data_IF_239029757104
#
_entry.id   IF_239029757104
#
_cell.length_a   1.000
_cell.length_b   1.000
_cell.length_c   1.000
_cell.angle_alpha   90.00
_cell.angle_beta   90.00
_cell.angle_gamma   90.00
#
_symmetry.space_group_name_H-M   'P 1'
#
loop_
_entity.id
_entity.type
_entity.pdbx_description
1 polymer ?
#
# COMPACT_ATOMS: atom_id res chain seq x y z
N UNK A 1 -5.14 -6.18 28.82
CA UNK A 1 -5.56 -7.26 27.69
C UNK A 1 -5.20 -7.63 26.25
N UNK A 2 -5.83 -6.73 25.59
CA UNK A 2 -5.20 -6.56 23.81
C UNK A 2 -3.50 -6.19 23.38
N UNK A 3 -3.04 -5.43 25.24
CA UNK A 3 -1.54 -5.37 24.14
C UNK A 3 -0.55 -6.52 24.58
N UNK A 4 -1.24 -7.07 25.52
CA UNK A 4 -0.23 -8.73 26.01
C UNK A 4 -0.32 -9.15 24.85
N UNK A 5 -1.41 -9.75 23.87
CA UNK A 5 -1.42 -10.51 22.06
C UNK A 5 -0.61 -9.36 21.48
N UNK A 6 -1.04 -7.90 21.49
CA UNK A 6 0.15 -7.67 20.42
C UNK A 6 1.50 -7.51 20.64
N UNK A 7 1.84 -7.37 22.04
CA UNK A 7 3.14 -8.17 22.17
C UNK A 7 3.86 -9.36 21.93
N UNK A 8 2.40 -10.16 21.78
CA UNK A 8 3.12 -11.80 21.63
C UNK A 8 3.03 -12.15 20.05
N UNK A 9 2.01 -11.21 19.38
CA UNK A 9 2.08 -11.59 18.02
C UNK A 9 3.58 -11.09 17.29
N UNK A 10 3.85 -9.45 17.88
CA UNK A 10 5.37 -8.83 18.00
C UNK A 10 6.61 -10.08 18.10
N UNK A 11 6.27 -10.16 19.20
CA UNK A 11 7.64 -11.42 19.61
C UNK A 11 7.78 -12.75 18.59
N UNK A 12 6.45 -13.26 18.22
CA UNK A 12 6.78 -14.26 16.87
C UNK A 12 6.96 -14.24 16.11
N UNK A 13 7.05 -12.95 15.36
CA UNK A 13 7.09 -12.70 14.25
C UNK A 13 9.03 -12.40 14.00
N UNK A 14 9.16 -11.31 15.43
CA UNK A 14 10.23 -10.95 15.50
C UNK A 14 11.77 -11.93 15.62
N UNK A 15 11.31 -12.75 16.75
CA UNK A 15 11.96 -13.66 17.21
C UNK A 15 11.91 -15.02 17.52
N UNK A 16 10.81 -15.49 17.61
CA UNK A 16 10.37 -17.03 18.50
C UNK A 16 10.03 -17.64 17.07
N UNK A 17 8.89 -17.22 16.02
CA UNK A 17 8.58 -18.13 14.65
C UNK A 17 9.88 -18.08 14.21
N UNK A 18 9.77 -19.39 13.08
CA UNK A 18 10.70 -19.53 12.07
C UNK A 18 10.03 -18.66 10.99
N UNK A 19 9.30 -18.16 10.99
CA UNK A 19 9.12 -16.91 9.91
C UNK A 19 10.37 -16.13 9.57
N UNK A 20 10.48 -15.98 8.14
CA UNK A 20 11.98 -14.95 7.57
C UNK A 20 11.34 -13.96 6.25
N UNK A 21 11.74 -12.97 6.40
CA UNK A 21 11.36 -11.94 5.84
C UNK A 21 13.01 -11.82 4.48
N UNK A 22 12.53 -12.50 3.07
CA UNK A 22 13.25 -12.03 2.38
C UNK A 22 12.56 -11.27 1.51
N UNK A 23 12.61 -11.51 0.23
CA UNK A 23 12.18 -10.52 -0.95
C UNK A 23 10.92 -11.26 -1.39
N UNK A 24 10.50 -12.15 -0.22
CA UNK A 24 9.07 -11.98 0.10
C UNK A 24 9.29 -12.80 1.26
N UNK A 25 8.02 -13.33 2.05
CA UNK A 25 7.43 -14.29 3.58
C UNK A 25 8.12 -15.80 3.07
N UNK A 26 8.54 -16.22 4.11
CA UNK A 26 9.49 -17.45 4.00
C UNK A 26 8.98 -18.32 5.42
N UNK A 27 9.40 -19.60 5.25
CA UNK A 27 9.92 -19.87 7.07
C UNK A 27 11.30 -21.02 6.84
N UNK A 28 12.07 -20.55 7.80
CA UNK A 28 13.54 -21.08 7.78
C UNK A 28 13.02 -22.01 8.48
N UNK A 29 14.17 -22.60 9.09
CA UNK A 29 14.34 -24.05 9.71
C UNK A 29 13.81 -24.04 11.31
N UNK A 30 13.00 -24.57 11.95
CA UNK A 30 12.22 -24.65 13.08
C UNK A 30 13.59 -24.38 14.27
N UNK A 31 12.84 -23.39 15.07
CA UNK A 31 13.32 -23.00 16.14
C UNK A 31 13.22 -23.79 17.32
N UNK A 32 13.90 -24.91 17.95
CA UNK A 32 13.35 -25.56 19.20
C UNK A 32 13.17 -25.04 20.76
N UNK A 33 13.76 -24.21 20.93
CA UNK A 33 13.42 -23.43 22.37
C UNK A 33 14.08 -21.82 21.80
N UNK A 34 12.88 -21.10 21.15
CA UNK A 34 13.36 -19.75 21.47
C UNK A 34 12.65 -18.95 21.98
N UNK A 35 14.05 -18.16 22.68
CA UNK A 35 12.85 -17.31 23.63
C UNK A 35 11.75 -16.46 23.73
N UNK A 36 10.62 -16.63 24.14
CA UNK A 36 9.45 -15.75 23.61
C UNK A 36 9.24 -15.18 25.06
N UNK A 37 9.34 -15.69 26.28
CA UNK A 37 9.07 -14.69 27.52
C UNK A 37 9.42 -13.54 27.50
N UNK A 38 10.64 -13.54 27.64
CA UNK A 38 11.78 -12.16 27.30
C UNK A 38 11.45 -11.10 26.94
N UNK A 39 11.53 -11.84 25.06
CA UNK A 39 11.10 -10.59 24.28
C UNK A 39 9.62 -10.09 24.47
N UNK A 40 8.89 -11.03 25.14
CA UNK A 40 7.16 -10.78 24.93
C UNK A 40 7.37 -9.29 25.84
N UNK A 41 8.06 -9.60 27.49
CA UNK A 41 7.63 -9.23 28.23
C UNK A 41 8.33 -7.64 27.91
N UNK A 42 9.14 -7.02 27.27
CA UNK A 42 10.25 -6.60 26.81
C UNK A 42 8.80 -5.66 26.05
N UNK A 43 8.60 -6.31 24.68
CA UNK A 43 7.20 -5.15 24.20
C UNK A 43 6.40 -5.33 24.82
N UNK A 44 6.17 -5.86 25.80
CA UNK A 44 4.48 -5.33 26.95
C UNK A 44 5.35 -3.92 27.63
N UNK A 45 6.52 -4.08 28.36
CA UNK A 45 6.76 -2.83 28.68
C UNK A 45 7.33 -1.81 28.71
N UNK A 46 7.68 -1.71 26.95
CA UNK A 46 8.05 -0.98 25.89
C UNK A 46 6.79 0.33 25.68
N UNK A 47 5.44 -0.77 25.05
CA UNK A 47 4.57 -0.59 25.26
C UNK A 47 3.68 0.53 26.12
N UNK A 48 3.96 0.01 27.93
CA UNK A 48 3.56 0.65 28.74
C UNK A 48 4.34 2.49 29.12
N UNK A 49 5.60 1.91 29.10
CA UNK A 49 6.67 3.25 29.02
C UNK A 49 6.09 3.98 28.09
N UNK A 50 5.62 3.66 26.35
CA UNK A 50 5.37 4.52 25.44
C UNK A 50 4.58 5.34 25.73
N UNK A 51 3.11 4.57 26.55
CA UNK A 51 1.66 5.31 27.07
C UNK A 51 2.62 6.16 28.32
N UNK A 52 3.27 5.83 28.94
CA UNK A 52 3.18 6.47 29.94
C UNK A 52 4.01 8.30 29.58
N UNK A 53 5.31 8.35 28.79
CA UNK A 53 5.95 8.91 28.26
C UNK A 53 4.80 9.92 27.70
N UNK A 54 3.87 9.20 26.79
CA UNK A 54 2.64 10.02 26.19
C UNK A 54 1.78 10.68 27.40
N UNK A 55 1.36 10.11 28.08
CA UNK A 55 0.63 10.75 29.24
C UNK A 55 0.58 12.71 29.23
N UNK A 56 1.78 12.87 28.92
CA UNK A 56 2.00 14.01 29.52
C UNK A 56 1.49 15.08 28.17
N UNK A 57 1.46 14.05 27.13
CA UNK A 57 0.92 14.91 26.14
C UNK A 57 -0.40 15.36 26.00
N UNK A 58 -0.63 16.78 24.63
CA UNK A 58 -2.13 16.81 24.93
C UNK A 58 -2.86 15.57 23.92
N UNK A 59 -3.96 15.62 24.24
CA UNK A 59 -4.87 14.12 23.60
C UNK A 59 -5.26 15.11 22.43
N UNK A 60 -5.20 14.48 20.85
CA UNK A 60 -5.64 15.44 19.96
C UNK A 60 -7.00 14.46 19.69
N UNK A 61 -7.88 14.83 19.34
CA UNK A 61 -9.03 14.19 18.93
C UNK A 61 -8.73 13.44 17.82
N UNK A 62 -9.09 11.71 18.02
CA UNK A 62 -8.97 11.14 16.56
C UNK A 62 -10.13 10.20 16.42
N UNK A 63 -10.41 9.96 15.05
CA UNK A 63 -10.83 9.18 14.68
C UNK A 63 -10.31 7.99 13.70
N UNK A 64 -10.92 6.79 13.71
CA UNK A 64 -10.11 5.17 12.74
C UNK A 64 -11.13 4.87 12.31
N UNK A 65 -11.40 5.05 11.10
CA UNK A 65 -11.69 3.96 9.95
C UNK A 65 -11.30 2.92 9.57
N UNK A 66 -12.28 1.90 9.65
CA UNK A 66 -11.56 0.66 8.64
C UNK A 66 -12.27 0.95 7.36
N UNK A 67 -11.46 0.98 6.96
CA UNK A 67 -12.46 1.59 5.17
C UNK A 67 -11.18 1.16 3.93
N UNK A 68 -11.95 1.40 2.57
CA UNK A 68 -11.49 1.00 1.32
C UNK A 68 -11.56 2.93 0.94
N UNK A 69 -9.93 2.83 1.01
CA UNK A 69 -9.83 4.55 0.23
C UNK A 69 -10.42 4.94 -0.99
N UNK A 70 -10.48 4.27 -1.39
CA UNK A 70 -11.42 4.15 -2.82
C UNK A 70 -13.04 4.63 -2.86
N UNK A 71 -13.56 4.67 -1.25
CA UNK A 71 -14.70 4.95 -0.73
C UNK A 71 -14.86 6.05 0.13
N UNK A 72 -13.65 6.77 0.62
CA UNK A 72 -13.52 7.41 1.58
C UNK A 72 -14.61 8.37 1.77
N UNK A 73 -15.51 8.95 1.38
CA UNK A 73 -16.56 9.32 1.20
C UNK A 73 -17.77 8.93 2.26
N UNK A 74 -17.59 8.15 2.01
CA UNK A 74 -18.52 6.87 2.92
C UNK A 74 -18.46 6.80 4.38
N UNK A 75 -17.12 7.33 4.41
CA UNK A 75 -16.63 7.21 5.92
C UNK A 75 -16.22 8.92 6.50
N UNK A 76 -15.79 9.64 5.80
CA UNK A 76 -15.26 10.64 5.81
C UNK A 76 -16.86 11.85 5.62
N UNK A 77 -16.57 13.06 6.53
CA UNK A 77 -17.74 14.02 6.52
C UNK A 77 -17.16 14.92 5.08
N UNK A 78 -18.27 15.47 4.54
CA UNK A 78 -18.00 16.57 3.38
C UNK A 78 -17.28 17.71 3.93
N UNK A 79 -16.20 18.61 3.44
CA UNK A 79 -15.36 19.62 3.65
C UNK A 79 -14.85 19.60 5.00
N UNK A 80 -14.30 18.38 5.45
CA UNK A 80 -13.62 17.80 6.88
C UNK A 80 -12.59 18.05 6.80
N UNK A 81 -11.83 17.69 5.47
CA UNK A 81 -10.17 17.54 5.72
C UNK A 81 -9.47 18.61 5.44
N UNK A 82 -8.56 19.23 6.05
CA UNK A 82 -7.68 20.35 5.27
C UNK A 82 -6.09 19.69 4.92
N UNK A 83 -5.80 18.43 5.59
CA UNK A 83 -4.98 17.55 4.44
C UNK A 83 -4.57 16.81 4.67
N UNK A 84 -3.93 16.15 3.82
CA UNK A 84 -3.93 14.51 3.58
C UNK A 84 -2.45 13.95 3.49
N UNK A 85 -1.72 13.15 4.12
CA UNK A 85 -0.64 12.85 4.03
C UNK A 85 -0.62 10.77 3.94
N UNK A 86 0.07 10.28 2.95
CA UNK A 86 -0.35 9.28 2.46
C UNK A 86 0.90 8.69 1.83
N UNK A 87 1.35 7.35 2.17
CA UNK A 87 1.78 6.24 1.19
C UNK A 87 0.71 5.30 0.76
N UNK A 88 0.52 5.47 -0.41
CA UNK A 88 -0.02 4.05 -0.89
C UNK A 88 0.85 2.73 -1.48
N UNK A 89 0.32 1.89 -1.67
CA UNK A 89 1.04 0.67 -1.86
C UNK A 89 1.41 1.25 -3.45
N UNK A 90 2.70 -0.01 -3.54
CA UNK A 90 3.19 0.54 -4.77
C UNK A 90 2.95 -0.92 -5.63
N UNK A 91 3.11 -0.17 -7.50
CA UNK A 91 2.44 -1.22 -8.20
C UNK A 91 3.95 -1.98 -8.34
N UNK A 92 4.52 -2.68 -7.03
CA UNK A 92 5.51 -3.62 -7.47
C UNK A 92 5.37 -5.38 -6.88
N UNK A 93 4.16 -6.01 -7.32
CA UNK A 93 4.27 -7.08 -7.03
C UNK A 93 4.21 -7.45 -5.46
N UNK A 94 4.30 -6.75 -4.60
CA UNK A 94 4.05 -7.20 -3.06
C UNK A 94 3.61 -7.17 -2.58
N UNK A 95 2.88 -8.00 -1.96
CA UNK A 95 1.98 -8.50 -1.32
C UNK A 95 1.65 -8.73 0.44
N UNK A 96 1.13 -7.25 0.68
CA UNK A 96 1.55 -7.12 2.50
C UNK A 96 1.18 -7.81 3.28
N UNK A 97 -0.55 -8.59 2.34
CA UNK A 97 -1.05 -9.65 3.60
C UNK A 97 -0.38 -11.04 3.89
N UNK A 98 0.39 -10.92 3.05
CA UNK A 98 1.50 -12.25 2.86
C UNK A 98 2.19 -11.97 4.01
N UNK A 99 2.93 -10.50 4.29
CA UNK A 99 3.82 -10.22 5.04
C UNK A 99 3.38 -10.07 6.56
N UNK A 100 2.08 -9.69 6.49
CA UNK A 100 1.77 -9.43 8.10
C UNK A 100 0.41 -10.46 8.47
N UNK A 101 1.02 -11.73 7.85
CA UNK A 101 -0.27 -12.59 7.96
C UNK A 101 -0.60 -13.29 9.30
N UNK A 102 1.03 -13.42 9.48
CA UNK A 102 0.87 -13.93 11.04
C UNK A 102 0.13 -13.52 12.01
N UNK A 103 0.56 -12.10 12.07
CA UNK A 103 -0.03 -11.17 12.95
C UNK A 103 -1.34 -11.21 12.59
N UNK A 104 -1.96 -11.08 11.21
CA UNK A 104 -3.37 -10.91 11.28
C UNK A 104 -4.26 -12.34 11.70
N UNK A 105 -3.69 -13.62 11.83
CA UNK A 105 -4.46 -14.57 12.30
C UNK A 105 -4.19 -14.48 13.76
N UNK A 106 -3.22 -14.11 14.60
CA UNK A 106 -2.89 -14.26 16.23
C UNK A 106 -3.76 -12.81 16.66
N UNK A 107 -3.70 -11.80 15.74
CA UNK A 107 -4.63 -10.91 16.72
C UNK A 107 -6.53 -11.29 16.23
N UNK A 108 -6.42 -11.84 15.50
CA UNK A 108 -8.18 -12.66 14.80
C UNK A 108 -9.06 -11.74 14.56
N UNK A 109 -8.18 -10.94 13.41
CA UNK A 109 -8.09 -10.29 11.98
C UNK A 109 -8.49 -11.09 10.70
N UNK A 110 -8.01 -12.02 10.93
CA UNK A 110 -8.04 -12.97 9.69
C UNK A 110 -8.38 -14.34 10.33
N UNK A 111 -9.29 -15.26 10.67
CA UNK A 111 -9.57 -16.59 11.24
C UNK A 111 -9.67 -17.81 10.14
N UNK A 112 -9.94 -17.70 8.72
CA UNK A 112 -10.11 -18.46 7.50
C UNK A 112 -9.71 -17.91 6.00
N UNK A 113 -9.85 -18.56 5.57
CA UNK A 113 -9.64 -18.16 3.83
C UNK A 113 -10.60 -16.74 2.97
N UNK A 114 -12.02 -17.26 3.80
CA UNK A 114 -12.76 -15.74 3.59
C UNK A 114 -12.81 -14.71 4.16
N UNK A 115 -11.77 -14.48 5.31
CA UNK A 115 -12.00 -13.40 6.02
C UNK A 115 -10.66 -12.40 5.24
N UNK A 116 -9.55 -13.55 4.82
CA UNK A 116 -8.02 -12.69 3.94
C UNK A 116 -8.68 -12.35 2.72
N UNK A 117 -9.93 -13.18 1.69
CA UNK A 117 -10.16 -12.50 0.56
C UNK A 117 -11.09 -11.57 0.62
N UNK A 118 -11.84 -11.41 2.02
CA UNK A 118 -12.57 -9.94 1.79
C UNK A 118 -11.74 -8.80 2.50
N UNK A 119 -11.10 -8.87 3.39
CA UNK A 119 -9.42 -7.82 2.92
C UNK A 119 -8.95 -7.70 1.98
N UNK A 120 -8.79 -8.34 1.41
CA UNK A 120 -7.52 -8.14 -0.28
C UNK A 120 -8.61 -7.95 -1.21
N UNK A 121 -10.20 -7.81 -1.22
CA UNK A 121 -10.72 -7.77 -2.12
C UNK A 121 -11.09 -5.74 -1.96
N UNK A 122 -10.92 -5.22 -0.73
CA UNK A 122 -10.72 -3.68 -0.04
C UNK A 122 -9.59 -3.18 -0.47
N UNK A 123 -8.41 -3.97 -0.97
CA UNK A 123 -7.20 -3.00 -0.99
C UNK A 123 -6.79 -2.81 -2.39
N UNK A 124 -6.19 -1.70 -2.78
CA UNK A 124 -5.52 -1.02 -4.23
C UNK A 124 -4.83 -2.44 -4.40
N UNK A 125 -5.06 -2.26 -5.98
CA UNK A 125 -4.20 -3.21 -6.61
C UNK A 125 -3.16 -3.06 -6.78
N UNK A 126 -2.06 -3.41 -5.88
CA UNK A 126 -0.99 -3.49 -6.24
C UNK A 126 0.06 -4.25 -6.64
N UNK A 127 -0.37 -5.58 -6.62
CA UNK A 127 0.33 -6.56 -7.15
C UNK A 127 -1.01 -7.66 -7.85
N UNK A 128 -0.22 -8.60 -8.86
CA UNK A 128 -1.13 -9.32 -9.62
C UNK A 128 -1.67 -11.05 -8.55
N UNK A 129 -1.43 -10.94 -7.54
CA UNK A 129 -2.18 -12.26 -6.30
C UNK A 129 -3.30 -11.37 -5.65
N UNK A 130 -3.44 -9.80 -5.85
CA UNK A 130 -4.52 -9.34 -5.64
C UNK A 130 -5.85 -8.97 -6.30
N UNK A 131 -5.42 -10.07 -7.89
CA UNK A 131 -6.52 -9.51 -8.91
C UNK A 131 -8.00 -10.03 -9.02
N UNK A 132 -8.40 -9.52 -8.64
CA UNK A 132 -10.04 -10.20 -8.97
C UNK A 132 -10.80 -10.62 -10.37
N UNK A 133 -12.01 -11.28 -10.54
CA UNK A 133 -12.36 -11.45 -11.82
C UNK A 133 -13.29 -10.18 -12.45
N UNK A 134 -13.78 -9.59 -11.01
CA UNK A 134 -14.49 -9.01 -11.12
C UNK A 134 -13.75 -7.55 -10.74
N UNK A 135 -12.61 -7.58 -11.00
CA UNK A 135 -12.31 -5.85 -10.63
C UNK A 135 -12.38 -5.23 -11.61
N UNK A 136 -12.77 -3.75 -11.46
CA UNK A 136 -13.17 -2.91 -12.95
C UNK A 136 -12.75 -1.69 -12.55
N UNK A 137 -11.41 -1.25 -12.19
CA UNK A 137 -10.78 0.45 -11.59
C UNK A 137 -10.55 0.76 -12.85
N UNK A 138 -9.86 -0.73 -13.69
CA UNK A 138 -8.74 -0.49 -15.12
C UNK A 138 -9.62 0.34 -15.65
N UNK A 139 -10.94 0.46 -16.17
CA UNK A 139 -12.13 2.05 -16.41
C UNK A 139 -11.58 3.57 -16.25
N UNK A 140 -11.23 3.27 -14.89
CA UNK A 140 -10.90 4.77 -14.95
C UNK A 140 -9.65 5.05 -15.14
N UNK A 141 -8.75 4.54 -15.77
CA UNK A 141 -7.64 4.75 -16.94
C UNK A 141 -7.65 4.54 -18.48
N UNK A 142 -8.92 4.40 -18.64
CA UNK A 142 -9.47 4.22 -20.64
C UNK A 142 -8.45 5.72 -20.86
N UNK A 143 -8.60 6.90 -20.36
CA UNK A 143 -8.54 7.92 -21.00
C UNK A 143 -7.07 8.63 -21.05
N UNK A 144 -6.19 7.93 -20.58
CA UNK A 144 -4.84 8.10 -20.28
C UNK A 144 -3.53 7.18 -20.64
N UNK A 145 -3.36 8.03 -21.86
CA UNK A 145 -2.55 7.53 -23.33
C UNK A 145 -1.62 6.53 -22.65
N UNK A 146 -0.79 7.54 -21.79
CA UNK A 146 0.71 7.12 -21.22
C UNK A 146 0.59 5.61 -20.38
N UNK A 147 -0.82 5.56 -19.11
CA UNK A 147 -0.38 4.18 -18.62
C UNK A 147 -0.88 3.30 -19.64
N UNK A 148 -2.01 3.62 -20.31
CA UNK A 148 -2.09 2.23 -21.52
C UNK A 148 -0.85 2.10 -22.41
N UNK A 149 0.45 3.00 -22.70
CA UNK A 149 1.58 3.00 -23.56
C UNK A 149 1.94 1.96 -22.83
N UNK A 150 1.64 2.17 -21.06
CA UNK A 150 2.94 1.30 -20.01
C UNK A 150 2.60 0.06 -20.43
N UNK A 151 1.23 0.09 -20.16
CA UNK A 151 0.35 -1.46 -20.14
C UNK A 151 0.52 -2.71 -21.10
N UNK A 152 0.58 -1.56 -22.93
CA UNK A 152 1.17 -2.43 -23.82
C UNK A 152 2.22 -2.57 -23.73
N UNK A 153 3.64 -1.77 -23.40
CA UNK A 153 4.76 -2.29 -23.47
C UNK A 153 5.40 -3.46 -22.29
N UNK A 154 4.72 -3.39 -21.50
CA UNK A 154 4.45 -4.93 -20.43
C UNK A 154 4.12 -5.90 -21.08
N UNK A 155 2.72 -6.02 -21.78
CA UNK A 155 2.75 -7.07 -22.32
C UNK A 155 3.38 -7.37 -24.03
N UNK A 156 3.54 -6.38 -24.33
CA UNK A 156 4.67 -6.76 -25.39
C UNK A 156 6.01 -7.80 -25.20
N UNK A 157 6.58 -7.15 -24.20
CA UNK A 157 7.64 -7.63 -23.19
C UNK A 157 7.48 -8.97 -22.82
N UNK A 158 6.32 -9.01 -22.34
CA UNK A 158 5.64 -10.65 -21.91
C UNK A 158 5.41 -11.25 -22.90
N UNK A 159 5.21 -11.28 -24.13
CA UNK A 159 5.06 -11.97 -24.79
C UNK A 159 6.44 -12.40 -25.95
N UNK A 160 7.25 -11.07 -26.13
CA UNK A 160 8.36 -11.40 -26.44
C UNK A 160 9.47 -12.48 -25.59
N UNK A 161 9.91 -12.60 -24.40
CA UNK A 161 9.83 -13.30 -23.41
C UNK A 161 9.50 -14.37 -23.29
N UNK A 162 8.15 -14.66 -23.45
CA UNK A 162 7.66 -15.98 -23.90
C UNK A 162 7.23 -16.71 -22.51
N UNK A 163 6.79 -15.58 -21.75
CA UNK A 163 5.92 -15.54 -20.22
C UNK A 163 4.45 -15.86 -20.24
N UNK A 164 4.61 -16.99 -19.59
CA UNK A 164 3.06 -18.19 -19.91
C UNK A 164 2.36 -17.96 -18.48
N UNK A 165 3.11 -18.04 -17.31
CA UNK A 165 2.42 -18.10 -16.06
C UNK A 165 1.57 -17.10 -15.65
N UNK A 166 0.45 -17.13 -15.22
CA UNK A 166 -1.15 -16.48 -14.88
C UNK A 166 -0.60 -15.46 -14.18
N UNK A 167 0.35 -15.10 -13.15
CA UNK A 167 0.98 -14.10 -12.78
C UNK A 167 1.37 -12.84 -13.56
N UNK A 168 2.41 -13.42 -14.95
CA UNK A 168 3.22 -12.63 -15.56
C UNK A 168 2.01 -12.12 -16.62
N UNK A 169 0.58 -13.06 -16.84
CA UNK A 169 -0.08 -12.43 -18.26
C UNK A 169 -1.31 -11.55 -17.18
N UNK A 170 -0.93 -11.37 -16.01
CA UNK A 170 -1.97 -9.85 -15.25
C UNK A 170 -1.31 -8.80 -14.94
N UNK A 171 0.39 -8.75 -15.50
CA UNK A 171 1.22 -7.59 -15.13
C UNK A 171 0.66 -6.04 -16.13
N UNK A 172 0.24 -6.11 -17.52
CA UNK A 172 -0.26 -5.08 -17.90
C UNK A 172 -1.99 -4.89 -16.80
N UNK A 173 -2.45 -5.93 -16.75
CA UNK A 173 -3.84 -5.62 -16.12
C UNK A 173 -4.05 -4.55 -15.01
N UNK A 174 -2.84 -5.45 -13.96
CA UNK A 174 -2.33 -4.56 -12.77
C UNK A 174 -1.98 -3.78 -12.62
N UNK A 175 -1.10 -2.89 -13.41
CA UNK A 175 -1.00 -1.82 -13.26
C UNK A 175 -2.06 -0.78 -13.91
N UNK A 176 -2.58 -1.10 -14.54
CA UNK A 176 -4.23 -0.18 -15.24
C UNK A 176 -4.77 -0.34 -14.05
N UNK A 177 -5.29 -1.38 -13.50
CA UNK A 177 -6.21 -1.68 -12.05
C UNK A 177 -5.80 -0.53 -10.53
N UNK A 178 -4.34 -0.52 -10.90
CA UNK A 178 -3.80 0.22 -9.52
C UNK A 178 -3.89 1.59 -9.95
N UNK A 179 -3.31 2.22 -11.14
CA UNK A 179 -3.63 3.57 -11.52
C UNK A 179 -4.96 4.20 -11.38
N UNK A 180 -6.41 3.27 -11.87
CA UNK A 180 -7.32 3.19 -11.78
C UNK A 180 -8.14 3.41 -10.25
N UNK A 181 -7.76 2.42 -9.92
CA UNK A 181 -7.86 2.79 -8.17
C UNK A 181 -7.42 3.82 -7.01
N UNK A 182 -6.52 4.50 -8.13
CA UNK A 182 -5.60 5.88 -7.43
C UNK A 182 -6.77 6.92 -7.95
N UNK A 183 -7.13 7.00 -9.20
CA UNK A 183 -7.91 7.82 -9.82
C UNK A 183 -9.63 8.08 -8.97
N UNK A 184 -10.43 6.26 -8.88
CA UNK A 184 -10.81 6.68 -8.43
C UNK A 184 -11.03 6.90 -6.91
N UNK A 185 -9.75 6.47 -6.58
CA UNK A 185 -9.58 7.23 -4.79
C UNK A 185 -9.40 8.82 -4.40
N UNK A 186 -8.79 9.50 -5.34
CA UNK A 186 -8.77 11.26 -5.71
C UNK A 186 -10.37 11.31 -6.02
N UNK A 187 -11.08 10.62 -6.97
CA UNK A 187 -12.29 10.81 -6.83
C UNK A 187 -13.37 11.43 -5.97
N UNK A 188 -12.87 10.22 -4.84
CA UNK A 188 -14.19 10.22 -3.91
C UNK A 188 -13.55 10.71 -2.97
N UNK A 189 -12.53 11.38 -2.91
CA UNK A 189 -11.56 12.08 -1.49
C UNK A 189 -12.06 13.16 -1.50
N UNK A 190 -12.66 14.21 -2.97
CA UNK A 190 -12.81 15.64 -3.17
C UNK A 190 -13.83 16.06 -2.48
N UNK A 191 -14.80 15.11 -1.31
CA UNK A 191 -16.34 15.53 -1.28
C UNK A 191 -15.81 15.67 -0.04
N UNK A 192 -14.76 15.21 0.51
CA UNK A 192 -14.31 15.26 1.97
C UNK A 192 -12.91 16.25 2.01
N UNK A 193 -12.57 16.84 0.99
CA UNK A 193 -11.44 18.10 1.11
C UNK A 193 -12.14 19.63 1.43
N UNK A 194 -11.88 20.45 2.20
CA UNK A 194 -12.10 21.44 2.27
C UNK A 194 -11.55 22.13 0.59
N UNK A 195 -11.85 23.49 0.61
CA UNK A 195 -11.18 24.61 -0.54
C UNK A 195 -10.00 24.70 -0.29
N UNK A 196 -8.93 24.28 -0.68
CA UNK A 196 -7.27 24.49 0.02
C UNK A 196 -6.75 23.92 0.43
N UNK A 197 -7.55 22.61 0.81
CA UNK A 197 -6.56 21.41 1.33
C UNK A 197 -5.87 20.77 0.74
N UNK A 198 -4.17 20.52 1.33
CA UNK A 198 -3.33 20.31 0.72
C UNK A 198 -2.67 18.76 0.96
N UNK A 199 -2.47 18.09 -0.17
CA UNK A 199 -2.33 16.81 0.34
C UNK A 199 -1.21 16.10 -0.27
N UNK A 200 0.12 15.04 0.26
CA UNK A 200 1.06 14.37 0.03
C UNK A 200 1.14 13.33 -0.29
N UNK A 201 1.17 12.68 -1.58
CA UNK A 201 1.59 11.14 -2.06
C UNK A 201 2.74 10.64 -1.69
N UNK A 202 3.52 9.84 -0.94
CA UNK A 202 4.92 9.32 -1.10
C UNK A 202 4.96 8.26 -2.21
N UNK A 203 5.44 8.22 -2.97
CA UNK A 203 5.11 6.88 -4.24
C UNK A 203 6.73 6.85 -4.84
N UNK A 204 6.70 5.62 -5.04
CA UNK A 204 7.98 5.29 -5.69
C UNK A 204 7.73 4.73 -7.21
N UNK A 205 9.17 5.17 -7.93
CA UNK A 205 8.97 4.28 -9.25
C UNK A 205 9.02 3.37 -8.93
N UNK A 206 8.48 2.30 -10.19
CA UNK A 206 8.57 0.97 -10.36
C UNK A 206 9.28 0.23 -11.41
N UNK A 207 10.01 -0.89 -11.75
CA UNK A 207 10.05 -1.89 -12.56
C UNK A 207 10.03 -3.16 -12.54
N UNK A 208 9.16 -3.32 -11.32
CA UNK A 208 9.02 -5.01 -10.90
C UNK A 208 8.01 -5.54 -12.11
N UNK A 209 7.50 -5.06 -13.09
CA UNK A 209 6.62 -5.55 -14.24
C UNK A 209 7.83 -5.36 -15.41
N UNK A 210 8.30 -6.46 -15.71
CA UNK A 210 9.40 -7.15 -16.82
C UNK A 210 10.34 -5.79 -16.96
N UNK A 211 10.91 -5.18 -15.93
CA UNK A 211 11.82 -4.27 -15.95
C UNK A 211 11.21 -2.84 -17.25
N UNK A 212 9.77 -2.52 -17.02
CA UNK A 212 9.22 -1.87 -17.90
C UNK A 212 8.91 -0.47 -16.82
N UNK A 213 9.77 0.53 -16.76
CA UNK A 213 9.59 1.42 -16.21
C UNK A 213 8.20 2.29 -16.06
N UNK A 214 7.56 2.03 -14.36
CA UNK A 214 6.62 3.28 -14.22
C UNK A 214 7.46 4.38 -13.23
N UNK A 215 6.63 5.68 -14.18
CA UNK A 215 7.19 6.90 -13.49
C UNK A 215 5.90 6.85 -12.09
N UNK A 216 5.62 5.95 -10.93
CA UNK A 216 4.56 5.92 -10.29
C UNK A 216 4.18 8.08 -9.84
N UNK A 217 4.80 8.55 -9.75
CA UNK A 217 4.63 10.20 -9.25
C UNK A 217 4.02 11.12 -10.35
N UNK A 218 4.73 11.01 -11.76
CA UNK A 218 4.42 11.34 -12.94
C UNK A 218 2.94 11.15 -13.13
N UNK A 219 2.53 9.87 -13.28
CA UNK A 219 1.52 8.84 -13.25
C UNK A 219 0.38 9.70 -12.75
N UNK A 220 0.48 9.61 -11.00
CA UNK A 220 -0.26 10.04 -10.51
C UNK A 220 -0.48 11.28 -10.64
N UNK A 221 -0.02 12.41 -10.89
CA UNK A 221 0.08 13.75 -10.78
C UNK A 221 -0.91 14.23 -12.02
N UNK A 222 -0.48 13.54 -13.13
CA UNK A 222 -1.73 13.35 -14.11
C UNK A 222 -3.20 13.11 -14.04
N UNK A 223 -3.16 11.77 -12.83
CA UNK A 223 -4.31 11.57 -12.73
C UNK A 223 -5.18 12.53 -12.04
N UNK A 224 -4.19 13.05 -11.18
CA UNK A 224 -5.11 13.98 -9.76
C UNK A 224 -5.39 15.49 -10.84
N UNK A 225 -4.55 15.89 -11.81
CA UNK A 225 -4.96 16.75 -12.58
C UNK A 225 -6.24 16.93 -13.53
N UNK A 226 -6.37 15.65 -14.30
CA UNK A 226 -7.46 15.46 -14.71
C UNK A 226 -8.99 15.46 -13.85
N UNK A 227 -8.52 15.00 -12.32
CA UNK A 227 -10.02 15.32 -11.80
C UNK A 227 -9.78 16.73 -11.22
N UNK A 228 -9.31 17.47 -11.15
CA UNK A 228 -9.05 18.60 -10.94
C UNK A 228 -8.32 19.12 -9.55
N UNK A 229 -7.51 18.60 -9.13
CA UNK A 229 -6.61 18.66 -8.36
C UNK A 229 -5.51 19.51 -8.91
N UNK A 230 -4.66 20.21 -8.24
CA UNK A 230 -3.29 21.40 -8.91
C UNK A 230 -2.56 20.41 -7.98
N UNK A 231 -1.65 20.42 -9.17
CA UNK A 231 0.14 19.65 -8.87
C UNK A 231 0.69 20.42 -8.19
N UNK A 232 0.49 21.12 -7.49
CA UNK A 232 2.12 21.65 -6.83
C UNK A 232 3.42 21.95 -6.61
N UNK A 233 3.72 20.11 -6.73
CA UNK A 233 5.38 19.75 -6.57
C UNK A 233 5.72 18.33 -7.30
N UNK A 234 6.32 18.06 -7.25
CA UNK A 234 6.62 16.23 -7.25
C UNK A 234 8.41 16.55 -7.02
N UNK A 235 8.48 15.90 -5.54
CA UNK A 235 9.71 16.23 -4.62
C UNK A 235 10.21 15.11 -4.57
N UNK A 236 11.26 14.89 -4.94
CA UNK A 236 12.27 14.00 -4.68
C UNK A 236 12.72 13.19 -2.83
N UNK A 237 12.05 12.65 -2.40
CA UNK A 237 12.46 12.16 -0.98
C UNK A 237 13.44 11.49 -0.88
N UNK A 238 13.55 10.22 -1.52
CA UNK A 238 14.90 9.43 -1.19
C UNK A 238 15.16 9.00 -2.77
N UNK A 239 16.46 8.20 -3.09
CA UNK A 239 16.48 7.12 -3.96
C UNK A 239 16.59 5.95 -2.85
N UNK A 240 16.24 4.81 -3.91
CA UNK A 240 16.21 2.87 -3.63
C UNK A 240 16.63 2.37 -4.59
N UNK A 241 17.69 1.51 -4.03
CA UNK A 241 18.39 0.86 -5.34
C UNK A 241 17.40 -0.56 -5.74
N UNK A 242 16.94 -0.85 -6.78
CA UNK A 242 16.30 -2.10 -7.30
C UNK A 242 17.36 -3.26 -7.16
N UNK A 243 16.82 -3.92 -6.58
CA UNK A 243 17.79 -5.13 -6.37
C UNK A 243 17.88 -5.99 -8.24
N UNK A 244 16.97 -5.96 -8.75
CA UNK A 244 16.80 -6.90 -10.02
C UNK A 244 17.58 -5.93 -11.29
N UNK A 245 17.47 -4.87 -11.04
CA UNK A 245 17.93 -3.91 -12.75
C UNK A 245 19.39 -3.13 -11.95
N UNK A 246 19.75 -3.15 -10.12
CA UNK A 246 20.80 -2.46 -9.89
C UNK A 246 20.88 -0.83 -9.58
N UNK A 247 19.34 -0.30 -10.66
CA UNK A 247 19.01 0.99 -10.75
C UNK A 247 18.65 1.77 -9.82
N UNK A 248 18.61 2.92 -9.71
CA UNK A 248 18.53 3.57 -8.24
C UNK A 248 17.43 4.46 -8.97
N UNK A 249 15.82 3.64 -8.12
CA UNK A 249 14.39 4.09 -7.95
C UNK A 249 14.19 5.41 -7.61
N UNK A 250 13.49 6.34 -7.83
CA UNK A 250 13.21 7.45 -7.33
C UNK A 250 11.60 7.08 -5.88
N UNK A 251 11.80 7.65 -5.12
CA UNK A 251 10.93 8.26 -4.07
C UNK A 251 10.41 9.39 -4.03
N UNK A 252 9.20 9.29 -4.43
CA UNK A 252 8.70 10.84 -4.50
C UNK A 252 7.26 11.58 -3.82
N UNK A 253 7.76 12.48 -3.15
CA UNK A 253 6.36 12.89 -3.01
C UNK A 253 5.67 14.44 -3.87
N UNK A 254 4.13 13.46 -4.23
CA UNK A 254 3.51 14.61 -5.46
C UNK A 254 2.51 14.73 -4.45
N UNK A 255 3.18 16.43 -4.32
CA UNK A 255 2.29 17.49 -3.83
C UNK A 255 1.23 17.93 -4.42
N UNK A 256 -0.29 18.05 -3.79
CA UNK A 256 -1.57 18.31 -4.28
C UNK A 256 -2.06 19.69 -3.70
N UNK A 257 -2.89 20.19 -3.91
CA UNK A 257 -3.54 21.31 -3.87
C UNK A 257 -4.96 20.82 -4.30
N UNK A 258 -6.47 21.17 -3.82
CA UNK A 258 -7.52 20.78 -3.93
C UNK A 258 -8.03 22.41 -4.11
N UNK A 259 -8.33 22.91 -5.16
CA UNK A 259 -9.01 24.37 -4.90
C UNK A 259 -10.50 24.45 -4.32
N UNK A 260 -11.24 23.84 -4.52
CA UNK A 260 -12.74 23.75 -4.05
C UNK A 260 -13.62 23.46 -5.59
#
# INVERSE_FOLDING_TARGET
RAHYRLAFAKALVDSASNLSFGPEVGVSAVKPDAPIVGPWLRGVRRMADDLDDLGSCDMTPTEVHLADSRHASEVLEPNSIDAVITSPPYPNEKDYTRTTRLESVLLGFIRNRADLQEVKRGLLRSNTRGVYKGDDDDQWVEAFPEILRIAHAIEDRRKELGKTSGFERLYARVTMLYFGGMARHLTELRRALKPGARLAYVVGDQASYLRIMIRTGELLASIAESVGYEVTGIDLFRTRLATATRQQLREEVVVLRWPG
#
